data_IF_190928042776
#
_entry.id   IF_190928042776
#
_cell.length_a   1.000
_cell.length_b   1.000
_cell.length_c   1.000
_cell.angle_alpha   90.00
_cell.angle_beta   90.00
_cell.angle_gamma   90.00
#
_symmetry.space_group_name_H-M   'P 1'
#
loop_
_entity.id
_entity.type
_entity.pdbx_description
1 polymer ?
#
# COMPACT_ATOMS: atom_id res chain seq x y z
N UNK A 1 6.55 -11.70 -15.72
CA UNK A 1 6.83 -11.19 -16.75
C UNK A 1 5.95 -9.79 -15.87
N UNK A 2 6.21 -8.12 -16.05
CA UNK A 2 6.40 -7.33 -15.15
C UNK A 2 4.68 -7.36 -15.02
N UNK A 3 3.94 -6.50 -13.83
CA UNK A 3 2.92 -6.43 -14.16
C UNK A 3 2.60 -4.48 -13.62
N UNK A 4 1.62 -3.85 -14.17
CA UNK A 4 2.10 -2.53 -14.23
C UNK A 4 0.88 -2.49 -13.09
N UNK A 5 0.51 -1.27 -11.94
CA UNK A 5 -0.14 -1.22 -11.40
C UNK A 5 -0.65 0.14 -11.11
N UNK A 6 -1.73 0.53 -10.99
CA UNK A 6 -2.12 1.84 -10.83
C UNK A 6 -2.07 2.17 -8.73
N UNK A 7 -1.23 3.42 -8.84
CA UNK A 7 -1.91 3.46 -6.95
C UNK A 7 -1.92 5.40 -6.83
N UNK A 8 -2.68 5.54 -5.82
CA UNK A 8 -2.90 6.33 -5.37
C UNK A 8 -2.12 7.01 -3.79
N UNK A 9 -1.57 7.32 -3.86
CA UNK A 9 -0.35 7.76 -2.03
C UNK A 9 -1.09 8.69 -1.74
N UNK A 10 -1.95 8.53 -0.60
CA UNK A 10 -2.79 9.36 0.13
C UNK A 10 -4.17 10.16 -1.04
N UNK A 11 -5.03 10.87 -0.54
CA UNK A 11 -6.05 11.45 -1.20
C UNK A 11 -5.52 12.62 -1.94
N UNK A 12 -5.96 12.34 -3.31
CA UNK A 12 -5.13 13.31 -4.59
C UNK A 12 -3.59 13.11 -4.56
N UNK A 13 -3.04 11.88 -4.21
CA UNK A 13 -1.41 12.08 -4.27
C UNK A 13 -0.94 12.54 -3.24
N UNK A 14 -1.67 13.13 -2.36
CA UNK A 14 -0.69 13.97 -1.27
C UNK A 14 0.77 13.77 -0.60
N UNK A 15 0.96 12.16 -0.82
CA UNK A 15 2.25 11.90 -0.14
C UNK A 15 3.47 11.39 -1.34
N UNK A 16 2.69 11.91 -2.71
CA UNK A 16 3.60 11.41 -3.92
C UNK A 16 5.21 11.86 -3.89
N UNK A 17 4.71 13.28 -3.23
CA UNK A 17 6.47 14.02 -3.44
C UNK A 17 7.24 13.43 -2.36
N UNK A 18 7.29 12.99 -1.24
CA UNK A 18 7.80 12.33 0.13
C UNK A 18 8.09 11.05 -0.50
N UNK A 19 7.10 10.49 -0.74
CA UNK A 19 7.74 8.99 -1.88
C UNK A 19 8.62 9.60 -2.68
N UNK A 20 8.73 9.90 -3.74
CA UNK A 20 9.79 10.93 -4.48
C UNK A 20 10.92 10.82 -4.00
N UNK A 21 11.23 11.76 -2.69
CA UNK A 21 12.25 12.07 -2.33
C UNK A 21 12.68 11.06 -1.31
N UNK A 22 12.28 10.02 -1.11
CA UNK A 22 12.85 8.93 -0.37
C UNK A 22 12.44 7.82 -0.75
N UNK A 23 12.29 7.94 -2.11
CA UNK A 23 12.57 6.52 -3.09
C UNK A 23 11.28 5.60 -2.55
N UNK A 24 10.40 5.52 -2.33
CA UNK A 24 8.71 4.34 -1.55
C UNK A 24 7.55 4.84 -2.28
N UNK A 25 7.27 3.61 -1.91
CA UNK A 25 5.44 3.58 -1.94
C UNK A 25 5.18 3.04 -0.71
N UNK A 26 4.05 3.71 -0.21
CA UNK A 26 3.32 2.94 1.18
C UNK A 26 2.14 2.94 1.38
N UNK A 27 1.75 2.33 2.49
CA UNK A 27 0.08 2.01 2.44
C UNK A 27 -0.08 2.78 4.03
N UNK A 28 -0.82 3.26 4.40
CA UNK A 28 -1.50 3.93 5.68
C UNK A 28 -2.30 3.10 6.64
N UNK A 29 -3.05 1.98 6.36
CA UNK A 29 -3.82 1.43 6.71
C UNK A 29 -2.92 0.51 8.14
N UNK A 30 -4.00 0.31 8.93
CA UNK A 30 -3.55 -0.42 10.48
C UNK A 30 -2.26 0.27 10.47
N UNK A 31 -1.43 0.69 10.95
CA UNK A 31 -0.49 1.90 10.97
C UNK A 31 0.35 1.61 12.15
N UNK A 32 0.36 0.32 13.19
CA UNK A 32 0.66 0.27 14.21
C UNK A 32 1.05 -1.05 14.14
N UNK A 33 0.53 -1.86 13.06
CA UNK A 33 0.84 -3.33 12.86
C UNK A 33 1.63 -4.06 11.67
N UNK A 34 2.92 -4.60 12.19
CA UNK A 34 4.03 -4.51 11.02
C UNK A 34 3.44 -5.96 10.17
N UNK A 35 3.15 -6.06 9.27
CA UNK A 35 2.60 -7.31 8.19
C UNK A 35 3.63 -8.25 8.21
N UNK A 36 4.64 -8.14 8.67
CA UNK A 36 5.22 -9.51 9.09
C UNK A 36 5.10 -10.10 9.87
N UNK A 37 4.28 -9.75 10.79
CA UNK A 37 3.84 -10.48 12.08
C UNK A 37 3.06 -11.47 11.62
N UNK A 38 1.81 -11.03 10.88
CA UNK A 38 0.56 -11.52 10.64
C UNK A 38 0.67 -13.09 10.24
N UNK A 39 0.24 -13.54 10.87
CA UNK A 39 0.00 -14.90 9.94
C UNK A 39 -0.28 -14.86 8.19
N UNK A 40 0.22 -15.64 7.53
CA UNK A 40 -0.35 -15.23 6.03
C UNK A 40 0.00 -16.84 5.90
N UNK A 41 -2.00 -17.49 5.37
CA UNK A 41 -1.61 -18.52 4.72
C UNK A 41 -2.35 -19.05 3.48
N UNK A 42 -3.17 -17.80 3.19
CA UNK A 42 -3.95 -17.72 2.12
C UNK A 42 -4.74 -16.62 2.36
N UNK A 43 -4.31 -15.95 1.21
CA UNK A 43 -4.82 -14.62 0.32
C UNK A 43 -6.59 -13.97 1.24
N UNK A 44 -7.58 -15.39 0.84
CA UNK A 44 -8.87 -14.46 1.17
C UNK A 44 -8.86 -14.65 3.15
N UNK A 45 -8.52 -15.59 3.76
CA UNK A 45 -8.34 -15.56 5.15
C UNK A 45 -7.79 -14.21 5.37
N UNK A 46 -6.75 -13.90 5.31
CA UNK A 46 -5.57 -12.67 5.70
C UNK A 46 -6.80 -11.37 5.65
N UNK A 47 -7.31 -11.23 4.02
CA UNK A 47 -8.30 -10.38 3.65
C UNK A 47 -9.08 -10.31 4.50
N UNK A 48 -10.18 -11.39 4.38
CA UNK A 48 -11.34 -10.83 5.98
C UNK A 48 -10.56 -10.36 7.17
N UNK A 49 -9.15 -10.89 8.11
CA UNK A 49 -8.76 -10.82 9.39
C UNK A 49 -8.89 -9.23 8.89
N UNK A 50 -7.70 -8.60 8.25
CA UNK A 50 -7.52 -7.44 8.21
C UNK A 50 -9.20 -6.59 7.97
N UNK A 51 -10.28 -6.64 6.83
CA UNK A 51 -11.15 -6.17 6.97
C UNK A 51 -11.77 -6.22 8.16
N UNK A 52 -12.07 -7.35 9.33
CA UNK A 52 -12.41 -7.02 10.50
C UNK A 52 -11.91 -6.66 11.31
N UNK A 53 -10.43 -6.02 11.73
CA UNK A 53 -9.64 -5.23 11.94
C UNK A 53 -10.11 -3.44 11.52
N UNK A 54 -10.19 -3.57 10.68
CA UNK A 54 -10.43 -2.20 9.73
C UNK A 54 -11.69 -1.57 10.46
N UNK A 55 -12.52 -2.46 10.20
CA UNK A 55 -13.87 -1.77 10.71
C UNK A 55 -14.08 -1.90 12.57
N UNK A 56 -13.26 -2.79 13.01
CA UNK A 56 -13.04 -2.60 14.55
C UNK A 56 -12.35 -0.98 14.72
N UNK A 57 -12.12 -0.24 13.86
CA UNK A 57 -10.88 0.91 14.04
C UNK A 57 -12.10 1.86 13.72
N UNK A 58 -12.98 1.45 12.28
CA UNK A 58 -13.53 2.86 11.79
C UNK A 58 -14.86 2.35 11.80
N UNK A 59 -15.89 2.23 12.72
CA UNK A 59 -17.20 1.50 12.83
C UNK A 59 -18.07 2.15 11.48
N UNK A 60 -17.66 3.81 11.47
CA UNK A 60 -18.41 4.45 10.42
C UNK A 60 -17.97 4.64 9.02
N UNK A 61 -17.20 3.19 8.54
CA UNK A 61 -16.83 3.18 7.00
C UNK A 61 -17.62 2.04 6.96
N UNK A 62 -18.30 1.66 5.47
CA UNK A 62 -18.50 0.71 4.72
C UNK A 62 -17.53 -0.94 4.45
N UNK A 63 -18.04 -1.86 4.74
CA UNK A 63 -17.46 -2.85 3.71
C UNK A 63 -16.93 -3.00 2.61
N UNK A 64 -17.29 -2.00 1.73
CA UNK A 64 -16.69 -2.15 0.36
C UNK A 64 -15.65 -1.06 0.61
N UNK A 65 -15.56 0.15 1.10
CA UNK A 65 -14.34 0.81 2.10
C UNK A 65 -13.65 -0.04 2.26
N UNK A 66 -13.65 -0.71 3.26
CA UNK A 66 -12.47 -1.90 4.12
C UNK A 66 -12.22 -2.20 3.36
N UNK A 67 -12.69 -3.34 2.11
CA UNK A 67 -12.40 -4.33 1.30
C UNK A 67 -11.33 -3.44 -0.06
N UNK A 68 -11.55 -1.98 -0.22
CA UNK A 68 -10.93 -1.05 -1.13
C UNK A 68 -9.43 -1.20 -0.55
N UNK A 69 -9.62 -0.81 0.82
CA UNK A 69 -8.22 -0.60 1.74
C UNK A 69 -7.50 -1.51 1.52
N UNK A 70 -8.24 -2.57 2.16
CA UNK A 70 -7.23 -3.83 2.51
C UNK A 70 -6.79 -4.65 1.32
N UNK A 71 -7.09 -4.30 0.30
CA UNK A 71 -6.59 -4.62 -1.07
C UNK A 71 -5.41 -3.94 -1.52
N UNK A 72 -5.40 -2.56 -1.56
CA UNK A 72 -4.29 -1.79 -1.20
C UNK A 72 -3.64 -2.16 -0.64
N UNK A 73 -3.44 -2.47 0.70
CA UNK A 73 -2.68 -2.57 1.66
C UNK A 73 -1.88 -4.26 1.19
N UNK A 74 -2.94 -5.36 0.89
CA UNK A 74 -2.67 -6.46 0.10
C UNK A 74 -1.38 -5.98 -0.53
N UNK A 75 -1.60 -5.25 -2.18
CA UNK A 75 -1.63 -5.03 -3.07
C UNK A 75 0.36 -4.30 -2.78
N UNK A 76 0.52 -3.49 -1.81
CA UNK A 76 2.00 -3.14 -1.28
C UNK A 76 2.99 -3.99 -0.22
N UNK A 77 2.18 -4.76 0.39
CA UNK A 77 2.84 -5.86 1.55
C UNK A 77 3.13 -7.38 0.49
N UNK A 78 2.19 -7.41 0.08
CA UNK A 78 2.29 -9.24 -0.92
C UNK A 78 1.98 -8.94 -2.09
N UNK A 79 1.55 -8.30 -2.58
CA UNK A 79 1.30 -7.98 -4.13
C UNK A 79 2.10 -8.27 -5.14
N UNK A 80 2.76 -7.12 -4.85
CA UNK A 80 3.61 -6.33 -5.85
C UNK A 80 4.77 -7.37 -5.59
N UNK A 81 6.17 -7.31 -7.07
CA UNK A 81 7.02 -8.08 -6.85
C UNK A 81 7.95 -7.34 -7.51
N UNK A 82 9.39 -7.25 -6.81
CA UNK A 82 10.51 -6.80 -7.22
C UNK A 82 10.59 -6.99 -9.20
N UNK A 83 10.65 -5.65 -9.64
CA UNK A 83 10.68 -5.49 -10.86
C UNK A 83 8.90 -5.21 -11.57
N UNK A 84 8.13 -5.26 -10.41
CA UNK A 84 6.71 -4.37 -10.95
C UNK A 84 6.88 -2.75 -10.93
N UNK A 85 5.90 -2.63 -11.85
CA UNK A 85 5.76 -1.03 -12.06
C UNK A 85 4.43 -0.88 -11.56
N UNK A 86 5.05 0.63 -10.71
CA UNK A 86 3.58 1.60 -10.21
C UNK A 86 3.66 2.45 -11.06
N UNK A 87 1.90 2.91 -11.07
CA UNK A 87 1.68 4.25 -11.56
C UNK A 87 1.27 5.03 -10.52
N UNK A 88 2.09 5.91 -9.68
CA UNK A 88 1.65 6.98 -9.00
C UNK A 88 0.71 7.76 -9.41
N UNK A 89 -0.43 7.86 -9.24
CA UNK A 89 -1.63 9.26 -9.55
C UNK A 89 -0.99 10.48 -8.99
N UNK A 90 -1.15 11.48 -9.46
CA UNK A 90 -0.28 12.84 -9.42
C UNK A 90 -1.50 13.95 -8.97
N UNK A 91 -3.21 13.28 -9.02
CA UNK A 91 -3.96 14.04 -8.32
C UNK A 91 -4.24 15.16 -9.47
N UNK A 92 -3.96 15.55 -10.60
CA UNK A 92 -4.07 15.66 -11.92
C UNK A 92 -4.25 15.32 -13.24
N UNK A 93 -4.32 13.72 -12.93
CA UNK A 93 -4.43 12.96 -14.24
C UNK A 93 -3.26 12.83 -15.15
N UNK A 94 -2.41 13.12 -14.04
CA UNK A 94 -0.63 11.93 -14.57
C UNK A 94 -0.06 11.47 -13.87
N UNK A 95 0.53 10.77 -14.31
CA UNK A 95 1.36 9.44 -13.07
C UNK A 95 3.14 10.09 -13.05
N UNK A 96 3.51 9.41 -12.38
CA UNK A 96 4.76 9.40 -11.86
C UNK A 96 5.07 7.75 -11.88
N UNK A 97 6.07 6.98 -12.90
CA UNK A 97 6.81 6.32 -12.97
C UNK A 97 7.40 5.47 -12.14
N UNK A 98 7.30 4.25 -11.61
CA UNK A 98 8.28 3.75 -10.92
C UNK A 98 8.50 2.36 -10.77
N UNK A 99 9.77 1.90 -10.30
CA UNK A 99 9.69 0.52 -10.27
C UNK A 99 10.12 -0.22 -8.80
N UNK A 100 9.40 -1.37 -8.41
CA UNK A 100 9.50 -1.62 -7.20
C UNK A 100 11.02 -2.49 -7.02
N UNK A 101 12.02 -1.82 -6.55
CA UNK A 101 13.26 -2.57 -5.85
C UNK A 101 13.28 -3.83 -4.91
N UNK A 102 12.44 -4.03 -4.13
CA UNK A 102 12.85 -4.19 -2.23
C UNK A 102 11.20 -4.59 -2.16
N UNK A 103 11.83 -5.76 -1.20
CA UNK A 103 10.15 -6.39 -0.36
C UNK A 103 9.64 -5.47 0.50
N UNK A 104 8.65 -5.74 1.17
CA UNK A 104 8.21 -4.86 1.83
C UNK A 104 9.08 -5.01 3.33
N UNK A 105 8.65 -3.77 3.44
CA UNK A 105 9.14 -3.44 5.24
C UNK A 105 8.35 -2.06 6.16
N UNK A 106 8.53 -2.69 7.26
CA UNK A 106 7.66 -1.49 8.25
C UNK A 106 8.20 0.04 8.78
N UNK A 107 7.93 0.84 8.77
CA UNK A 107 8.10 1.86 9.20
C UNK A 107 7.32 2.43 10.10
N UNK A 108 7.60 2.43 11.49
CA UNK A 108 6.51 2.74 12.55
C UNK A 108 6.56 4.24 12.74
N UNK A 109 5.45 4.44 13.08
CA UNK A 109 5.67 6.15 13.64
C UNK A 109 5.03 6.61 12.20
N UNK A 110 5.83 6.54 10.94
CA UNK A 110 5.29 7.63 9.79
C UNK A 110 4.01 7.07 9.15
N UNK A 111 3.79 8.35 8.31
CA UNK A 111 2.63 8.61 7.73
C UNK A 111 2.15 7.16 6.94
N UNK A 112 2.78 6.72 6.26
CA UNK A 112 2.93 5.59 5.21
C UNK A 112 3.83 4.56 5.53
N UNK A 113 3.55 4.02 6.87
CA UNK A 113 4.43 2.81 7.85
C UNK A 113 4.72 1.74 7.00
N UNK A 114 3.60 1.34 5.72
CA UNK A 114 4.21 -0.09 5.07
C UNK A 114 4.60 0.40 3.81
N UNK A 115 5.98 -0.11 3.71
CA UNK A 115 6.66 0.43 2.37
C UNK A 115 7.04 -0.45 1.53
N UNK A 116 7.27 0.33 0.34
CA UNK A 116 8.29 -0.96 -0.83
C UNK A 116 8.94 0.08 -1.37
N UNK A 117 10.36 -0.54 -1.28
CA UNK A 117 11.33 0.42 -1.97
C UNK A 117 10.58 0.61 -3.72
N UNK A 118 11.71 1.64 -3.89
CA UNK A 118 11.16 2.06 -5.72
C UNK A 118 12.15 3.11 -6.17
N UNK A 119 12.47 2.65 -7.62
CA UNK A 119 13.01 3.93 -8.12
C UNK A 119 12.62 4.21 -8.98
N UNK A 120 12.01 5.11 -8.97
CA UNK A 120 11.11 5.97 -9.99
C UNK A 120 11.92 7.05 -11.18
N UNK A 121 11.26 6.95 -12.14
CA UNK A 121 11.74 6.96 -13.34
C UNK A 121 11.40 8.07 -13.99
#
# INVERSE_FOLDING_TARGET
>A
MKQYNRIMLGEHGMYLDDCREHNYIGANLLKDVDMNDTPFNEEEVWRQQMISKYLELHPDKSVQTARTCVGFLWTVCFGLKVGDVVLASNGNGGYQVGEITGDYYFQPGEELPHRRSVRWK
#
